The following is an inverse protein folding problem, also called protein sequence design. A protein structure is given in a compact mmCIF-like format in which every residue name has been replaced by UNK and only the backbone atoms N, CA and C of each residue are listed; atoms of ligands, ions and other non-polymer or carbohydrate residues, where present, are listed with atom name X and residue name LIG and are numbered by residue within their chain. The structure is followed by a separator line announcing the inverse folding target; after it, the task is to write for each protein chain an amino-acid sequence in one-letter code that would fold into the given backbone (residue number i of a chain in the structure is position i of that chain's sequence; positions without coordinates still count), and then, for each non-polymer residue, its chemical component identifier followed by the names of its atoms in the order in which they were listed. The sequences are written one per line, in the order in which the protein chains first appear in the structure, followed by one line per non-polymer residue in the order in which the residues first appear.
data_IF_594261994949
#
_entry.id   IF_594261994949
#
_cell.length_a   1.000
_cell.length_b   1.000
_cell.length_c   1.000
_cell.angle_alpha   90.00
_cell.angle_beta   90.00
_cell.angle_gamma   90.00
#
_symmetry.space_group_name_H-M   'P 1'
#
loop_
_entity.id
_entity.type
_entity.pdbx_description
1 polymer ?
#
# COMPACT_ATOMS: atom_id res chain seq x y z
N UNK A 1 5.77 5.14 -16.36
CA UNK A 1 5.50 3.48 -16.85
C UNK A 1 4.77 3.13 -17.83
N UNK A 2 5.23 2.06 -18.86
CA UNK A 2 4.53 2.36 -20.14
C UNK A 2 4.45 0.54 -19.79
N UNK A 3 3.15 -0.34 -20.02
CA UNK A 3 3.03 -1.33 -19.34
C UNK A 3 3.48 -2.09 -20.56
N UNK A 4 3.53 -2.18 -22.12
CA UNK A 4 3.74 -2.71 -23.24
C UNK A 4 5.90 -3.05 -23.25
N UNK A 5 6.55 -2.22 -21.88
CA UNK A 5 8.24 -2.72 -21.77
C UNK A 5 8.05 -3.23 -20.68
N UNK A 6 6.98 -3.52 -20.11
CA UNK A 6 7.25 -3.46 -18.64
C UNK A 6 6.61 -4.96 -17.74
N UNK A 7 6.81 -5.97 -18.27
CA UNK A 7 6.34 -7.05 -17.24
C UNK A 7 5.74 -7.44 -16.33
N UNK A 8 6.43 -6.75 -15.54
CA UNK A 8 6.36 -6.95 -14.32
C UNK A 8 4.81 -5.90 -13.47
N UNK A 9 4.99 -4.71 -14.16
CA UNK A 9 3.99 -4.12 -13.76
C UNK A 9 2.52 -4.09 -14.49
N UNK A 10 2.60 -5.23 -15.99
CA UNK A 10 1.51 -5.60 -16.70
C UNK A 10 0.53 -6.73 -15.95
N UNK A 11 1.64 -7.58 -15.29
CA UNK A 11 1.35 -8.43 -14.33
C UNK A 11 0.52 -8.40 -13.13
N UNK A 12 1.17 -7.55 -12.27
CA UNK A 12 0.71 -6.71 -11.37
C UNK A 12 -0.32 -5.90 -11.19
N UNK A 13 -0.87 -5.34 -12.16
CA UNK A 13 -1.47 -3.87 -12.39
C UNK A 13 -2.94 -4.41 -11.18
N UNK A 14 -3.79 -5.53 -11.57
CA UNK A 14 -4.59 -5.64 -11.04
C UNK A 14 -4.40 -6.11 -9.53
N UNK A 15 -3.62 -6.59 -8.69
CA UNK A 15 -3.26 -7.43 -7.78
C UNK A 15 -3.60 -6.42 -6.53
N UNK A 16 -3.78 -7.03 -5.68
CA UNK A 16 -4.14 -6.06 -4.29
C UNK A 16 -2.52 -6.11 -3.89
N UNK A 17 -2.70 -4.95 -2.79
CA UNK A 17 -1.31 -4.27 -2.26
C UNK A 17 -0.82 -6.03 -1.59
N UNK A 18 -1.43 -6.91 -0.98
CA UNK A 18 -0.56 -8.03 -0.50
C UNK A 18 0.00 -8.83 -1.39
N UNK A 19 -1.06 -9.27 -2.62
CA UNK A 19 -0.08 -10.03 -3.69
C UNK A 19 1.06 -9.31 -4.11
N UNK A 20 0.75 -8.15 -4.25
CA UNK A 20 2.31 -6.74 -4.92
C UNK A 20 3.28 -7.63 -4.06
N UNK A 21 3.10 -7.25 -2.66
CA UNK A 21 4.33 -7.60 -1.91
C UNK A 21 4.78 -8.64 -1.61
N UNK A 22 4.27 -9.89 -2.22
CA UNK A 22 4.77 -11.36 -2.30
C UNK A 22 5.44 -11.12 -3.45
N UNK A 23 5.00 -10.75 -4.70
CA UNK A 23 5.37 -10.86 -6.39
C UNK A 23 6.85 -10.28 -6.06
N UNK A 24 7.05 -8.93 -5.61
CA UNK A 24 8.23 -8.47 -5.36
C UNK A 24 9.55 -8.73 -4.95
N UNK A 25 8.71 -9.78 -3.54
CA UNK A 25 9.65 -10.42 -2.49
C UNK A 25 10.18 -11.57 -3.51
N UNK A 26 9.60 -12.13 -4.38
CA UNK A 26 10.13 -12.95 -5.33
C UNK A 26 10.56 -12.81 -6.20
N UNK A 27 10.27 -11.78 -6.75
CA UNK A 27 11.30 -11.06 -7.31
C UNK A 27 12.54 -10.83 -7.65
N UNK A 28 13.06 -10.39 -6.05
CA UNK A 28 13.95 -10.01 -5.41
C UNK A 28 14.92 -11.06 -5.03
N UNK A 29 14.46 -12.45 -4.46
CA UNK A 29 14.64 -13.73 -4.34
C UNK A 29 15.52 -14.12 -5.76
N UNK A 30 14.82 -14.13 -6.74
CA UNK A 30 15.20 -14.33 -8.17
C UNK A 30 16.32 -13.17 -8.59
N UNK A 31 16.27 -12.45 -8.38
CA UNK A 31 17.52 -11.52 -8.68
C UNK A 31 19.17 -12.05 -7.79
N UNK A 32 18.69 -11.88 -6.16
CA UNK A 32 19.37 -12.61 -5.91
C UNK A 32 20.23 -13.94 -6.50
N UNK A 33 19.07 -14.82 -6.51
CA UNK A 33 19.92 -16.09 -6.66
C UNK A 33 20.69 -15.59 -8.10
N UNK A 34 19.92 -15.12 -9.15
CA UNK A 34 20.83 -14.93 -10.61
C UNK A 34 22.18 -14.01 -10.25
N UNK A 35 22.46 -13.14 -9.65
CA UNK A 35 23.32 -12.64 -9.29
C UNK A 35 24.59 -13.51 -8.44
N UNK A 36 23.92 -14.25 -7.54
CA UNK A 36 25.47 -15.24 -7.25
C UNK A 36 25.73 -15.73 -8.04
N UNK A 37 24.97 -15.86 -8.81
CA UNK A 37 25.29 -17.82 -10.29
C UNK A 37 26.08 -16.68 -11.33
N UNK A 38 26.14 -15.41 -11.26
CA UNK A 38 27.25 -14.70 -12.03
C UNK A 38 28.35 -14.23 -11.25
N UNK A 39 28.81 -14.36 -10.21
CA UNK A 39 29.54 -14.04 -9.40
C UNK A 39 30.80 -15.12 -8.97
N UNK A 40 30.54 -16.46 -9.77
CA UNK A 40 31.37 -17.53 -9.87
C UNK A 40 32.23 -17.11 -11.13
N UNK A 41 32.78 -16.73 -11.30
CA UNK A 41 33.80 -17.00 -12.59
C UNK A 41 34.81 -17.59 -11.97
N UNK A 42 35.14 -18.55 -12.64
CA UNK A 42 36.28 -20.00 -12.18
C UNK A 42 37.13 -19.98 -13.70
N UNK A 43 36.51 -20.25 -14.81
CA UNK A 43 36.94 -20.18 -16.32
C UNK A 43 36.67 -19.24 -17.36
N UNK A 44 37.83 -19.37 -18.61
CA UNK A 44 37.43 -18.65 -19.23
C UNK A 44 36.10 -18.73 -20.47
N UNK A 45 35.49 -20.03 -20.12
CA UNK A 45 34.26 -20.05 -20.74
C UNK A 45 33.39 -19.37 -19.92
N UNK A 46 33.22 -19.46 -18.56
CA UNK A 46 32.45 -18.48 -17.66
C UNK A 46 32.18 -16.73 -18.12
N UNK A 47 33.68 -17.08 -18.35
CA UNK A 47 33.50 -15.15 -18.51
C UNK A 47 33.54 -14.54 -19.98
N UNK A 48 33.25 -15.65 -21.31
CA UNK A 48 32.43 -15.55 -22.41
C UNK A 48 30.93 -15.60 -22.08
N UNK A 49 30.26 -16.44 -21.37
CA UNK A 49 29.01 -16.37 -21.31
C UNK A 49 28.63 -15.11 -20.36
N UNK A 50 29.00 -14.74 -19.27
CA UNK A 50 29.50 -13.63 -18.66
C UNK A 50 29.00 -12.45 -19.72
N UNK A 51 30.10 -11.87 -20.31
CA UNK A 51 30.03 -10.96 -21.53
C UNK A 51 28.48 -10.90 -22.23
N UNK A 52 28.38 -12.49 -22.63
CA UNK A 52 27.12 -12.64 -23.42
C UNK A 52 25.59 -11.99 -23.06
N UNK A 53 25.55 -12.21 -21.28
CA UNK A 53 24.59 -11.90 -20.45
C UNK A 53 24.56 -10.85 -19.98
N UNK A 54 25.57 -10.37 -19.69
CA UNK A 54 26.05 -9.18 -18.80
C UNK A 54 24.83 -7.75 -19.26
N UNK A 55 24.37 -7.70 -20.74
CA UNK A 55 23.37 -6.70 -21.04
C UNK A 55 21.73 -7.43 -20.51
N UNK A 56 21.65 -8.62 -20.44
CA UNK A 56 20.42 -8.95 -19.86
C UNK A 56 20.41 -8.77 -18.68
N UNK A 57 21.66 -9.15 -17.85
CA UNK A 57 21.78 -8.53 -16.29
C UNK A 57 21.47 -7.25 -15.97
N UNK A 58 21.65 -6.09 -16.65
CA UNK A 58 22.03 -4.82 -16.90
C UNK A 58 20.48 -4.43 -16.74
N UNK A 59 19.80 -4.80 -17.64
CA UNK A 59 18.50 -4.15 -18.14
C UNK A 59 17.41 -4.77 -16.83
N UNK A 60 18.13 -5.98 -16.33
CA UNK A 60 17.38 -6.81 -15.17
C UNK A 60 17.22 -5.95 -13.84
N UNK A 61 18.66 -6.12 -13.54
CA UNK A 61 19.15 -5.08 -12.49
C UNK A 61 18.09 -3.87 -12.35
N UNK A 62 18.22 -2.83 -13.22
CA UNK A 62 17.91 -1.55 -13.83
C UNK A 62 15.96 -1.82 -13.18
N UNK A 63 15.49 -2.66 -13.85
CA UNK A 63 13.92 -3.01 -13.47
C UNK A 63 13.73 -3.34 -12.28
N UNK A 64 14.49 -4.45 -11.49
CA UNK A 64 14.42 -4.69 -10.32
C UNK A 64 14.16 -3.58 -9.13
N UNK A 65 15.51 -2.73 -9.21
CA UNK A 65 15.93 -1.50 -8.72
C UNK A 65 14.51 -0.53 -9.16
N UNK A 66 13.88 -0.23 -10.00
CA UNK A 66 12.85 0.40 -9.32
C UNK A 66 11.44 0.22 -9.17
N UNK A 67 11.21 -1.21 -9.60
CA UNK A 67 10.33 -1.75 -8.39
C UNK A 67 10.36 -1.93 -7.10
N UNK A 68 11.33 -2.75 -7.20
CA UNK A 68 12.17 -2.70 -5.04
C UNK A 68 11.54 -0.91 -4.60
N UNK A 69 12.35 -0.19 -5.42
CA UNK A 69 12.42 1.11 -4.79
C UNK A 69 11.00 1.68 -4.89
N UNK A 70 9.87 1.80 -5.65
CA UNK A 70 8.69 1.94 -5.33
C UNK A 70 7.60 1.29 -4.93
N UNK A 71 7.63 -0.38 -4.75
CA UNK A 71 7.22 -0.79 -3.76
C UNK A 71 7.51 -1.01 -1.87
N UNK A 72 9.17 -0.63 -2.37
CA UNK A 72 9.30 -0.04 -0.61
C UNK A 72 8.72 1.01 -0.48
N UNK A 73 8.57 2.22 -1.38
CA UNK A 73 7.78 3.41 -0.50
C UNK A 73 6.62 2.76 -0.39
N UNK A 74 5.71 2.41 -1.12
CA UNK A 74 4.34 2.36 -0.71
C UNK A 74 4.15 1.17 0.64
N UNK A 75 5.00 0.47 0.57
CA UNK A 75 4.82 -0.44 1.69
C UNK A 75 5.10 0.71 3.03
N UNK A 76 5.92 1.51 2.67
CA UNK A 76 6.09 2.65 3.99
C UNK A 76 5.17 3.27 3.89
N UNK A 77 4.89 4.05 3.01
CA UNK A 77 3.15 4.65 3.12
C UNK A 77 2.17 4.41 3.74
N UNK A 78 1.79 2.92 3.24
CA UNK A 78 0.45 1.80 3.38
C UNK A 78 0.97 1.65 5.11
N UNK A 79 2.15 1.57 6.16
CA UNK A 79 2.17 1.19 7.60
C UNK A 79 2.23 2.82 8.00
N UNK A 80 2.89 3.67 7.32
CA UNK A 80 2.93 5.33 7.87
C UNK A 80 1.55 5.45 8.07
N UNK A 81 0.38 5.24 7.11
CA UNK A 81 -0.86 5.91 7.13
C UNK A 81 -2.03 4.68 7.87
N UNK A 82 -1.73 3.62 7.97
CA UNK A 82 -2.59 2.26 8.13
C UNK A 82 -3.30 1.95 7.38
N UNK A 83 -3.40 2.76 5.90
CA UNK A 83 -4.30 2.61 4.78
C UNK A 83 -4.61 1.23 4.52
N UNK A 84 -3.97 -0.18 4.85
CA UNK A 84 -4.76 -0.94 4.80
C UNK A 84 -6.22 -1.02 5.94
N UNK A 85 -6.47 -0.67 6.81
CA UNK A 85 -7.22 -0.42 8.17
C UNK A 85 -8.47 0.49 7.75
N UNK A 86 -8.01 1.54 7.32
CA UNK A 86 -8.27 2.46 6.30
C UNK A 86 -9.27 1.71 5.13
N UNK A 87 -8.80 1.39 4.44
CA UNK A 87 -9.60 0.06 3.07
C UNK A 87 -10.82 -0.62 3.37
N UNK A 88 -10.32 -1.49 4.42
CA UNK A 88 -11.12 -2.50 5.13
C UNK A 88 -12.14 -1.51 5.46
N UNK A 89 -12.20 -0.52 6.24
CA UNK A 89 -13.65 0.12 7.11
C UNK A 89 -13.86 0.69 5.54
N UNK A 90 -13.64 1.49 4.44
CA UNK A 90 -14.02 1.93 3.25
C UNK A 90 -14.74 0.70 2.50
N UNK A 91 -14.14 -0.25 2.23
CA UNK A 91 -14.79 -1.46 1.84
C UNK A 91 -16.74 -2.55 2.89
N UNK A 92 -16.21 -1.92 4.28
CA UNK A 92 -17.55 -2.76 5.07
C UNK A 92 -18.56 -1.82 4.84
N UNK A 93 -17.99 0.20 4.86
CA UNK A 93 -19.27 0.84 4.55
C UNK A 93 -19.97 0.20 3.57
N UNK A 94 -19.66 -0.14 2.17
CA UNK A 94 -19.69 -0.14 0.87
C UNK A 94 -20.47 -1.55 0.79
N UNK A 95 -20.25 -2.60 1.54
CA UNK A 95 -20.57 -3.90 1.04
C UNK A 95 -21.18 -4.75 2.32
N UNK A 96 -21.29 -4.36 3.99
CA UNK A 96 -21.63 -4.94 5.19
C UNK A 96 -22.80 -3.67 5.70
N UNK A 97 -23.30 -4.68 6.89
CA UNK A 97 -24.68 -4.07 6.81
C UNK A 97 -24.61 -3.61 8.68
N UNK A 98 -23.70 -3.82 9.30
CA UNK A 98 -23.83 -4.04 10.74
C UNK A 98 -23.17 -2.40 10.96
N UNK A 99 -24.06 -1.42 11.17
CA UNK A 99 -23.85 -0.26 11.43
C UNK A 99 -23.83 -0.03 12.67
N UNK A 100 -23.50 -0.75 13.46
CA UNK A 100 -23.41 -0.30 15.43
C UNK A 100 -21.82 -0.77 15.11
N UNK A 101 -21.24 -1.68 14.42
CA UNK A 101 -19.26 -2.80 14.28
C UNK A 101 -18.72 -1.24 13.82
N UNK A 102 -19.66 -0.59 12.47
CA UNK A 102 -18.99 0.22 11.69
C UNK A 102 -18.43 1.36 12.05
N UNK A 103 -19.58 1.93 12.68
CA UNK A 103 -19.34 3.15 14.17
C UNK A 103 -18.63 2.92 15.20
N UNK A 104 -18.23 1.68 15.80
CA UNK A 104 -17.28 1.50 16.12
C UNK A 104 -15.99 1.15 15.64
N UNK A 105 -15.64 0.90 14.69
CA UNK A 105 -14.58 0.48 13.88
C UNK A 105 -14.08 2.40 13.52
N UNK A 106 -15.44 2.85 12.83
CA UNK A 106 -14.83 4.63 12.59
C UNK A 106 -14.46 5.41 14.10
N UNK A 107 -14.93 4.70 15.54
CA UNK A 107 -13.96 5.81 16.58
C UNK A 107 -13.31 5.05 16.82
N UNK A 108 -12.56 4.03 16.82
CA UNK A 108 -11.14 3.92 16.77
C UNK A 108 -10.40 4.16 15.83
N UNK A 109 -10.70 4.39 14.14
CA UNK A 109 -9.75 4.71 13.02
C UNK A 109 -9.47 6.31 13.56
N UNK A 110 -11.00 7.08 14.25
CA UNK A 110 -10.88 8.66 14.24
C UNK A 110 -9.36 9.03 15.66
N UNK A 111 -9.46 7.54 16.72
CA UNK A 111 -8.11 7.83 17.42
C UNK A 111 -6.66 7.96 16.99
N UNK A 112 -6.56 6.80 15.94
CA UNK A 112 -5.69 6.42 15.64
C UNK A 112 -4.68 7.28 14.86
N UNK A 113 -3.52 7.89 15.25
CA UNK A 113 -2.52 9.22 15.12
C UNK A 113 -1.97 8.57 13.78
N UNK A 114 -1.66 7.33 13.09
CA UNK A 114 -1.32 7.29 12.01
C UNK A 114 -2.24 7.49 10.80
N UNK A 115 -3.59 7.84 11.25
CA UNK A 115 -4.65 7.70 10.14
C UNK A 115 -4.46 9.55 9.92
N UNK A 116 -4.76 9.53 8.43
CA UNK A 116 -4.31 10.90 7.91
C UNK A 116 -5.89 11.79 8.37
N UNK A 117 -5.71 13.14 8.16
CA UNK A 117 -7.48 13.85 8.31
C UNK A 117 -7.96 13.58 7.10
N UNK A 118 -7.19 13.39 5.50
CA UNK A 118 -7.93 13.54 4.77
C UNK A 118 -8.50 11.90 4.45
N UNK A 119 -8.27 10.94 5.38
CA UNK A 119 -8.79 9.34 5.03
C UNK A 119 -10.13 9.49 5.90
N UNK A 120 -9.86 10.27 7.20
CA UNK A 120 -11.14 10.24 8.09
C UNK A 120 -11.94 11.10 7.67
N UNK A 121 -11.49 12.25 6.62
CA UNK A 121 -12.56 13.26 6.10
C UNK A 121 -13.81 12.27 5.06
N UNK A 122 -12.84 11.26 4.25
CA UNK A 122 -13.21 10.63 3.19
C UNK A 122 -14.25 9.47 4.20
N UNK A 123 -13.96 9.09 4.94
CA UNK A 123 -14.52 7.55 5.71
C UNK A 123 -15.94 8.17 5.87
N UNK A 124 -16.19 9.39 6.24
CA UNK A 124 -16.79 10.09 6.87
C UNK A 124 -18.21 10.76 6.25
N UNK A 125 -17.22 10.82 4.81
CA UNK A 125 -18.47 11.47 3.81
C UNK A 125 -19.07 9.73 2.93
N UNK A 126 -18.29 8.98 3.03
CA UNK A 126 -18.66 7.54 2.78
C UNK A 126 -19.75 6.77 3.35
N UNK A 127 -19.81 7.53 4.97
CA UNK A 127 -20.79 6.79 6.34
C UNK A 127 -22.04 7.96 5.72
N UNK A 128 -22.08 9.03 5.49
CA UNK A 128 -23.03 10.05 5.83
C UNK A 128 -24.25 9.83 4.00
N UNK A 129 -23.13 9.09 2.98
CA UNK A 129 -23.84 8.75 2.31
C UNK A 129 -24.50 7.31 2.14
N UNK A 130 -24.26 6.48 2.39
CA UNK A 130 -24.59 5.15 3.13
C UNK A 130 -25.90 4.81 4.23
N UNK A 131 -25.84 5.91 5.24
CA UNK A 131 -26.33 5.70 6.24
C UNK A 131 -27.68 7.13 6.29
N UNK A 132 -27.61 7.88 5.14
CA UNK A 132 -28.52 9.09 4.97
C UNK A 132 -29.68 8.77 5.43
N UNK A 133 -30.18 8.15 5.05
CA UNK A 133 -31.66 7.79 5.67
C UNK A 133 -32.00 6.90 6.89
N UNK A 134 -31.09 6.42 8.05
CA UNK A 134 -31.04 5.61 9.28
C UNK A 134 -31.14 6.68 10.10
N UNK A 135 -32.02 6.10 10.59
CA UNK A 135 -33.04 6.84 12.14
C UNK A 135 -31.91 6.83 12.95
N UNK A 136 -30.69 5.68 13.12
CA UNK A 136 -29.70 6.00 14.73
C UNK A 136 -28.15 6.58 13.84
N UNK A 137 -28.86 7.01 12.70
CA UNK A 137 -27.36 7.78 12.09
C UNK A 137 -26.35 8.81 12.95
N UNK A 138 -25.20 8.18 13.44
CA UNK A 138 -24.43 9.02 14.53
C UNK A 138 -23.34 9.80 13.92
N UNK A 139 -23.95 10.39 12.65
CA UNK A 139 -22.62 11.66 11.36
C UNK A 139 -22.56 12.71 12.66
N UNK A 140 -23.64 13.37 13.23
CA UNK A 140 -22.93 14.76 14.29
C UNK A 140 -22.02 13.77 14.88
N UNK A 141 -21.91 12.88 16.28
CA UNK A 141 -21.45 12.43 16.81
C UNK A 141 -19.86 12.38 16.39
N UNK A 142 -19.93 11.55 14.95
CA UNK A 142 -18.69 11.09 14.49
C UNK A 142 -17.82 12.02 14.24
N UNK A 143 -18.31 13.31 13.50
CA UNK A 143 -18.06 14.66 13.30
C UNK A 143 -17.60 15.43 14.66
N UNK A 144 -17.99 15.55 15.65
CA UNK A 144 -17.32 16.29 16.65
C UNK A 144 -16.45 15.36 17.34
N UNK A 145 -16.07 14.18 17.20
CA UNK A 145 -15.02 13.15 17.87
C UNK A 145 -14.26 13.78 16.43
N UNK A 146 -13.96 13.40 15.65
CA UNK A 146 -13.11 13.81 14.47
C UNK A 146 -12.65 15.58 14.53
N UNK A 147 -13.44 16.46 14.88
CA UNK A 147 -13.38 17.80 14.92
C UNK A 147 -12.05 18.22 16.57
N UNK A 148 -12.93 17.26 17.53
CA UNK A 148 -11.83 17.30 19.16
C UNK A 148 -10.81 16.76 18.79
N UNK A 149 -10.51 15.36 18.08
CA UNK A 149 -9.00 15.09 17.80
C UNK A 149 -8.23 16.06 17.03
N UNK A 150 -8.41 17.14 16.02
CA UNK A 150 -8.18 18.04 15.46
C UNK A 150 -7.28 19.23 16.13
N UNK A 151 -8.08 19.61 16.95
CA UNK A 151 -7.99 20.63 18.59
C UNK A 151 -6.84 20.11 19.16
N UNK A 152 -7.09 18.63 19.50
CA UNK A 152 -5.68 18.36 20.39
C UNK A 152 -4.45 18.30 19.45
N UNK A 153 -4.47 17.79 18.52
CA UNK A 153 -3.51 17.68 17.81
C UNK A 153 -2.67 19.24 17.68
N UNK A 154 -4.09 20.19 16.98
CA UNK A 154 -3.40 22.06 17.40
C UNK A 154 -2.59 22.10 18.54
N UNK A 155 -3.09 21.58 19.65
CA UNK A 155 -2.31 22.40 21.30
C UNK A 155 -1.13 21.64 21.32
N UNK A 156 -1.08 20.81 20.77
CA UNK A 156 0.34 20.14 21.09
C UNK A 156 1.49 20.44 20.16
N UNK A 157 1.72 21.57 19.95
CA UNK A 157 2.45 22.24 18.86
C UNK A 157 3.29 23.44 19.60
N UNK A 158 2.82 23.71 20.88
CA UNK A 158 3.48 24.40 21.47
C UNK A 158 4.17 23.80 22.67
#
# INVERSE_FOLDING_TARGET
MNAEHDEFYETNLYSNFGDIATNIKALMEDFQEKHKNQSKLESISDMKTFVETYPQFKKLSGTVSKHVTIVSELSRLVGLYNLLEVSEIEQNLVCQSDHNDIVQKIKRLIHDDKVRREDILRILCLYALRYEHQSNNELNALKNEAQNRQRLSEKNIH
#
